data_IF_936383147074
#
_entry.id   IF_936383147074
#
_cell.length_a   1.000
_cell.length_b   1.000
_cell.length_c   1.000
_cell.angle_alpha   90.00
_cell.angle_beta   90.00
_cell.angle_gamma   90.00
#
_symmetry.space_group_name_H-M   'P 1'
#
loop_
_entity.id
_entity.type
_entity.pdbx_description
1 polymer ?
#
# COMPACT_ATOMS: atom_id res chain seq x y z
N UNK A 1 12.58 31.79 36.85
CA UNK A 1 12.91 29.68 36.07
C UNK A 1 11.84 29.83 35.12
N UNK A 2 12.59 29.76 33.96
CA UNK A 2 11.85 29.63 32.62
C UNK A 2 11.90 28.26 31.95
N UNK A 3 11.08 27.28 32.32
CA UNK A 3 10.96 25.85 31.59
C UNK A 3 10.64 25.98 31.12
N UNK A 4 11.38 25.96 29.61
CA UNK A 4 10.78 25.51 27.78
C UNK A 4 10.53 24.43 27.76
N UNK A 5 9.32 24.29 27.72
CA UNK A 5 8.64 23.05 26.80
C UNK A 5 8.90 22.44 25.53
N UNK A 6 10.02 21.69 25.41
CA UNK A 6 10.27 21.45 23.91
C UNK A 6 8.99 20.59 23.78
N UNK A 7 8.20 21.30 22.90
CA UNK A 7 7.29 20.55 21.47
C UNK A 7 8.16 19.26 21.05
N UNK A 8 7.53 18.08 20.89
CA UNK A 8 7.86 17.16 20.56
C UNK A 8 7.58 17.45 19.21
N UNK A 9 7.75 17.78 18.27
CA UNK A 9 6.76 17.89 16.10
C UNK A 9 6.72 16.67 16.60
N UNK A 10 5.55 16.39 16.85
CA UNK A 10 4.44 15.34 15.84
C UNK A 10 4.57 14.76 14.50
N UNK A 11 5.29 13.84 14.22
CA UNK A 11 5.18 13.42 12.87
C UNK A 11 4.10 13.68 12.32
N UNK A 12 3.95 14.21 11.57
CA UNK A 12 2.09 14.23 10.85
C UNK A 12 1.69 12.91 10.46
N UNK A 13 0.54 12.49 10.49
CA UNK A 13 0.22 11.38 9.96
C UNK A 13 -0.39 11.01 8.78
N UNK A 14 -0.21 9.99 7.79
CA UNK A 14 -0.41 10.21 6.55
C UNK A 14 -1.27 8.66 5.92
N UNK A 15 -2.30 8.30 5.27
CA UNK A 15 -2.82 7.06 5.04
C UNK A 15 -2.52 7.36 3.79
N UNK A 16 -2.00 5.59 4.02
CA UNK A 16 -1.44 4.41 3.05
C UNK A 16 -2.30 3.59 2.77
N UNK A 17 -2.96 3.70 1.17
CA UNK A 17 -3.99 2.75 0.82
C UNK A 17 -3.61 2.01 -0.26
N UNK A 18 -3.54 0.49 -0.45
CA UNK A 18 -3.25 -0.24 -1.23
C UNK A 18 -4.35 -0.77 -2.41
N UNK A 19 -3.81 -0.60 -3.52
CA UNK A 19 -4.47 -1.56 -4.65
C UNK A 19 -4.13 -2.10 -5.53
N UNK A 20 -5.02 -3.43 -5.72
CA UNK A 20 -4.73 -4.35 -6.99
C UNK A 20 -5.33 -3.58 -7.81
N UNK A 21 -4.51 -4.35 -9.26
CA UNK A 21 -5.07 -4.00 -10.41
C UNK A 21 -5.28 -5.26 -10.93
N UNK A 22 -6.88 -4.35 -11.30
CA UNK A 22 -7.82 -5.21 -12.20
C UNK A 22 -7.08 -6.12 -13.45
N UNK A 23 -6.53 -5.86 -14.08
CA UNK A 23 -5.91 -6.40 -15.25
C UNK A 23 -4.45 -7.32 -14.73
N UNK A 24 -4.50 -7.80 -13.51
CA UNK A 24 -3.21 -8.02 -12.98
C UNK A 24 -2.30 -9.37 -13.88
N UNK A 25 -3.08 -10.25 -14.93
CA UNK A 25 -2.05 -10.66 -16.20
C UNK A 25 -1.20 -9.68 -17.10
N UNK A 26 -1.66 -8.93 -17.46
CA UNK A 26 -1.12 -7.91 -18.86
C UNK A 26 -0.23 -6.91 -18.13
N UNK A 27 -0.55 -6.51 -16.35
CA UNK A 27 0.69 -5.67 -15.70
C UNK A 27 1.40 -6.78 -15.32
N UNK A 28 1.26 -7.92 -15.15
CA UNK A 28 3.25 -8.38 -14.92
C UNK A 28 4.08 -8.21 -16.23
N UNK A 29 3.75 -8.30 -17.39
CA UNK A 29 4.91 -7.72 -18.19
C UNK A 29 4.56 -6.46 -18.16
N UNK A 30 4.22 -5.44 -18.26
CA UNK A 30 3.84 -4.59 -19.14
C UNK A 30 3.86 -3.48 -17.89
N UNK A 31 3.79 -3.26 -16.68
CA UNK A 31 3.33 -2.60 -15.51
C UNK A 31 2.04 -1.94 -15.43
N UNK A 32 1.49 -0.49 -14.56
CA UNK A 32 0.71 -0.49 -14.70
C UNK A 32 0.59 0.36 -16.02
N UNK A 33 -0.97 0.24 -16.83
CA UNK A 33 -0.87 1.33 -17.82
C UNK A 33 -2.24 1.98 -17.67
N UNK A 34 -2.24 3.13 -18.26
CA UNK A 34 -3.05 4.71 -18.20
C UNK A 34 -4.07 3.85 -18.53
N UNK A 35 -4.78 4.35 -17.41
CA UNK A 35 -6.54 3.79 -18.31
C UNK A 35 -6.79 1.99 -17.70
N UNK A 36 -5.91 1.88 -16.58
CA UNK A 36 -6.08 0.79 -16.45
C UNK A 36 -7.08 1.00 -14.97
N UNK A 37 -7.97 -0.02 -14.13
CA UNK A 37 -8.67 0.06 -13.09
C UNK A 37 -8.38 -0.62 -11.90
N UNK A 38 -7.94 0.42 -10.92
CA UNK A 38 -7.55 -0.55 -9.66
C UNK A 38 -8.94 -0.89 -8.75
N UNK A 39 -8.95 -1.69 -7.34
CA UNK A 39 -9.52 -2.02 -6.92
C UNK A 39 -8.87 -1.64 -4.98
N UNK A 40 -9.70 -1.33 -4.28
CA UNK A 40 -8.47 -0.39 -2.87
C UNK A 40 -8.99 -1.96 -2.24
N UNK A 41 -7.97 -2.77 -1.78
CA UNK A 41 -8.17 -3.47 -0.69
C UNK A 41 -7.59 -3.58 0.49
N UNK A 42 -6.99 -2.41 0.91
CA UNK A 42 -6.95 -1.97 2.26
C UNK A 42 -5.92 -0.52 2.31
N UNK A 43 -6.12 -0.10 3.39
CA UNK A 43 -6.03 1.50 4.14
C UNK A 43 -5.61 1.39 5.65
N UNK A 44 -4.48 1.89 5.82
CA UNK A 44 -3.86 2.21 7.29
C UNK A 44 -3.59 3.53 7.12
N UNK A 45 -2.49 4.03 8.57
CA UNK A 45 -2.22 5.13 9.15
C UNK A 45 -0.68 4.64 9.28
N UNK A 46 0.34 5.61 8.85
CA UNK A 46 1.67 5.56 9.23
C UNK A 46 1.95 7.37 9.50
N UNK A 47 3.19 7.08 9.72
CA UNK A 47 3.60 8.38 10.23
C UNK A 47 4.42 8.73 8.88
N UNK A 48 4.19 10.63 8.69
CA UNK A 48 4.65 11.16 7.22
C UNK A 48 6.24 10.86 7.38
N UNK A 49 6.67 9.97 6.23
CA UNK A 49 7.85 9.71 6.06
C UNK A 49 8.10 9.93 4.63
N UNK A 50 9.41 9.80 4.01
CA UNK A 50 9.67 9.92 2.93
C UNK A 50 8.61 9.30 2.13
N UNK A 51 8.40 8.96 1.09
CA UNK A 51 7.13 7.95 0.19
C UNK A 51 8.05 6.73 -0.23
N UNK A 52 8.90 6.63 -0.39
CA UNK A 52 9.51 6.18 -0.99
C UNK A 52 9.86 5.01 0.63
N UNK A 53 9.90 4.85 1.45
CA UNK A 53 10.19 4.56 2.62
C UNK A 53 9.41 3.77 3.21
N UNK A 54 8.15 4.77 2.89
CA UNK A 54 6.13 4.19 3.13
C UNK A 54 6.03 3.14 2.13
N UNK A 55 6.18 3.31 0.91
CA UNK A 55 6.09 2.42 -0.51
C UNK A 55 6.67 1.10 0.33
N UNK A 56 8.27 1.22 0.19
CA UNK A 56 9.08 -0.45 0.37
C UNK A 56 8.38 -0.69 1.57
N UNK A 57 8.11 0.18 2.59
CA UNK A 57 7.02 -0.95 4.15
C UNK A 57 5.84 -1.64 3.39
N UNK A 58 5.40 -1.27 2.65
CA UNK A 58 3.97 -1.46 2.59
C UNK A 58 4.03 -3.15 1.63
N UNK A 59 4.94 -2.74 0.61
CA UNK A 59 5.86 -3.77 -0.28
C UNK A 59 5.90 -5.05 1.00
N UNK A 60 6.81 -4.73 1.35
CA UNK A 60 7.20 -6.04 2.71
C UNK A 60 6.22 -6.60 3.44
N UNK A 61 4.98 -5.71 3.75
CA UNK A 61 3.99 -5.86 4.61
C UNK A 61 3.20 -6.84 3.92
N UNK A 62 3.02 -6.44 2.90
CA UNK A 62 1.59 -7.09 1.78
C UNK A 62 2.29 -8.07 1.04
N UNK A 63 3.93 -8.75 0.75
CA UNK A 63 4.48 -9.67 0.20
C UNK A 63 4.97 -10.94 1.31
N UNK A 64 5.61 -10.30 1.99
CA UNK A 64 6.46 -11.43 3.30
C UNK A 64 4.73 -12.15 4.03
N UNK A 65 4.90 -13.70 4.07
CA UNK A 65 4.03 -14.30 4.44
C UNK A 65 4.57 -14.31 6.04
N UNK A 66 2.95 -13.63 7.40
CA UNK A 66 3.95 -13.77 8.46
C UNK A 66 3.96 -15.24 8.98
N UNK A 67 5.55 -15.22 9.28
CA UNK A 67 5.83 -16.49 9.80
C UNK A 67 6.29 -16.10 11.60
N UNK A 68 5.85 -16.86 12.39
CA UNK A 68 5.97 -16.57 13.67
C UNK A 68 7.35 -17.21 14.10
N UNK A 69 8.24 -17.92 13.68
CA UNK A 69 9.42 -18.09 13.74
C UNK A 69 10.33 -16.98 13.53
N UNK A 70 10.23 -16.02 12.52
CA UNK A 70 11.07 -14.64 12.59
C UNK A 70 10.67 -13.61 13.20
N UNK A 71 9.28 -14.02 14.36
CA UNK A 71 8.87 -13.02 14.94
C UNK A 71 7.27 -12.80 15.49
N UNK A 72 6.62 -12.17 15.86
CA UNK A 72 5.53 -11.55 16.09
C UNK A 72 5.35 -10.81 14.58
N UNK A 73 4.05 -11.56 14.02
CA UNK A 73 3.80 -10.99 12.65
C UNK A 73 3.13 -9.27 12.93
N UNK A 74 3.32 -8.61 11.53
CA UNK A 74 2.43 -7.76 11.96
C UNK A 74 1.16 -7.29 11.74
N UNK A 75 0.08 -7.13 12.33
CA UNK A 75 -1.26 -7.69 12.18
C UNK A 75 -1.81 -7.05 11.62
N UNK A 76 -1.33 -6.24 10.19
CA UNK A 76 -1.80 -5.21 9.49
C UNK A 76 -1.99 -6.47 8.23
N UNK A 77 -0.53 -7.62 7.86
CA UNK A 77 -0.06 -8.56 7.16
C UNK A 77 -1.05 -9.48 7.19
N UNK A 78 -1.13 -9.93 8.61
CA UNK A 78 -2.08 -11.32 9.53
C UNK A 78 -3.30 -11.08 8.74
N UNK A 79 -4.36 -9.68 9.28
CA UNK A 79 -5.64 -8.85 8.53
C UNK A 79 -5.62 -9.21 7.10
N UNK A 80 -4.38 -8.72 6.31
CA UNK A 80 -4.68 -8.64 4.89
C UNK A 80 -4.86 -9.63 3.89
N UNK A 81 -3.90 -11.04 4.62
CA UNK A 81 -3.88 -12.47 4.16
C UNK A 81 -5.17 -13.05 4.33
N UNK A 82 -5.59 -13.14 6.20
CA UNK A 82 -6.99 -13.57 6.51
C UNK A 82 -8.10 -13.43 5.31
N UNK A 83 -8.02 -11.80 4.71
CA UNK A 83 -9.13 -11.46 3.78
C UNK A 83 -8.97 -12.27 2.51
N UNK A 84 -7.62 -13.30 2.01
CA UNK A 84 -7.62 -14.11 0.96
C UNK A 84 -7.42 -12.72 0.22
N UNK A 85 -6.55 -11.96 0.09
CA UNK A 85 -5.89 -11.19 -0.50
C UNK A 85 -4.07 -11.36 -1.27
N UNK A 86 -4.36 -11.53 -2.51
CA UNK A 86 -2.71 -11.79 -3.14
C UNK A 86 -2.14 -11.26 -2.92
N UNK A 87 -0.51 -11.10 -2.56
CA UNK A 87 1.08 -10.61 -2.54
C UNK A 87 0.44 -9.18 -3.66
N UNK A 88 1.21 -8.24 -2.75
CA UNK A 88 1.25 -7.24 -4.23
C UNK A 88 2.20 -7.36 -4.81
N UNK A 89 2.14 -7.23 -6.85
CA UNK A 89 3.16 -7.30 -7.79
C UNK A 89 3.02 -6.15 -8.83
N UNK A 90 3.99 -5.94 -9.56
CA UNK A 90 3.70 -5.54 -10.93
C UNK A 90 2.56 -5.06 -11.69
N UNK A 91 2.55 -3.63 -11.49
CA UNK A 91 1.39 -2.75 -11.71
C UNK A 91 0.06 -2.46 -10.64
N UNK A 92 0.40 -3.51 -9.74
CA UNK A 92 -0.44 -2.75 -8.67
C UNK A 92 0.07 -1.32 -8.12
N UNK A 93 -1.00 -1.05 -7.36
CA UNK A 93 -0.81 0.42 -6.94
C UNK A 93 -0.62 1.08 -5.30
N UNK A 94 0.08 1.82 -4.66
CA UNK A 94 0.24 2.31 -3.39
C UNK A 94 -0.13 3.73 -3.56
N UNK A 95 -0.90 4.31 -2.54
CA UNK A 95 -0.97 5.59 -2.27
C UNK A 95 -0.76 6.12 -1.04
N UNK A 96 0.11 7.29 -0.73
CA UNK A 96 0.56 7.91 0.15
C UNK A 96 0.17 9.12 0.16
N UNK A 97 -1.01 9.51 0.68
CA UNK A 97 -1.94 10.72 0.80
C UNK A 97 -2.65 10.77 -0.13
N UNK A 98 -2.87 11.40 -1.30
CA UNK A 98 -2.96 11.59 -2.35
C UNK A 98 -1.85 11.62 -3.87
N UNK A 99 -0.81 11.04 -3.34
CA UNK A 99 0.32 10.49 -4.35
C UNK A 99 0.38 8.89 -4.56
N UNK A 100 -0.23 8.78 -5.89
CA UNK A 100 -0.03 7.34 -6.45
C UNK A 100 1.53 6.87 -6.74
N UNK A 101 1.64 5.84 -6.88
CA UNK A 101 2.66 5.06 -7.13
C UNK A 101 2.32 3.51 -7.68
N UNK A 102 2.80 2.92 -8.99
CA UNK A 102 2.44 1.88 -8.95
C UNK A 102 3.88 0.58 -8.89
N UNK A 103 4.11 -0.21 -8.41
CA UNK A 103 5.20 -1.09 -8.16
C UNK A 103 5.59 -1.67 -9.68
N UNK A 104 6.82 -0.80 -10.28
CA UNK A 104 7.12 -1.74 -11.20
C UNK A 104 8.24 -2.90 -11.20
N UNK A 105 8.87 -3.05 -12.56
CA UNK A 105 9.61 -4.26 -12.29
C UNK A 105 11.20 -4.45 -11.21
N UNK A 106 11.51 -2.85 -11.34
CA UNK A 106 12.31 -2.10 -10.42
C UNK A 106 11.59 -1.12 -9.58
N UNK A 107 10.86 -1.30 -8.16
CA UNK A 107 10.78 -0.44 -7.32
C UNK A 107 9.44 0.39 -8.11
N UNK A 108 9.27 1.76 -7.85
CA UNK A 108 8.36 2.49 -7.85
C UNK A 108 8.21 3.29 -9.12
N UNK A 109 7.23 3.45 -9.89
CA UNK A 109 6.86 4.50 -10.71
C UNK A 109 5.71 5.44 -10.18
N UNK A 110 5.85 6.56 -10.37
CA UNK A 110 4.77 7.31 -9.58
C UNK A 110 3.91 7.74 -10.64
N UNK A 111 3.15 7.95 -10.41
CA UNK A 111 1.73 8.37 -11.36
C UNK A 111 1.12 9.94 -11.73
N UNK A 112 1.02 10.35 -12.55
CA UNK A 112 0.91 11.76 -12.55
C UNK A 112 -0.68 12.50 -12.49
N UNK A 113 -1.12 11.09 -12.35
CA UNK A 113 -2.45 11.57 -12.01
C UNK A 113 -3.26 10.00 -10.92
N UNK A 114 -4.42 10.19 -10.93
CA UNK A 114 -5.07 9.13 -9.42
C UNK A 114 -5.57 8.27 -10.95
N UNK A 115 -5.55 7.07 -10.42
CA UNK A 115 -5.75 5.76 -11.52
C UNK A 115 -7.31 5.56 -11.41
N UNK A 116 -7.76 4.95 -12.52
CA UNK A 116 -9.00 4.78 -12.09
C UNK A 116 -9.51 3.59 -10.92
N UNK A 117 -10.13 4.13 -9.95
CA UNK A 117 -10.52 3.40 -9.04
C UNK A 117 -12.05 2.99 -9.25
N UNK A 118 -11.73 1.23 -9.51
CA UNK A 118 -13.61 0.31 -10.16
C UNK A 118 -13.54 -0.70 -9.32
N UNK A 119 -14.01 -0.68 -7.91
CA UNK A 119 -14.09 -1.53 -6.91
C UNK A 119 -14.95 -3.16 -7.23
N UNK A 120 -13.91 -3.95 -7.74
CA UNK A 120 -14.14 -5.04 -8.00
C UNK A 120 -14.49 -6.36 -6.95
N UNK A 121 -15.78 -7.24 -7.21
CA UNK A 121 -16.20 -7.97 -5.66
C UNK A 121 -14.82 -9.45 -6.07
N UNK A 122 -13.78 -9.70 -5.96
CA UNK A 122 -13.10 -10.80 -5.40
C UNK A 122 -12.41 -11.11 -3.99
N UNK A 123 -11.48 -12.21 -4.00
CA UNK A 123 -11.36 -12.57 -2.72
C UNK A 123 -9.94 -11.24 -2.35
N UNK A 124 -10.87 -11.06 -0.87
CA UNK A 124 -10.15 -9.74 -0.23
C UNK A 124 -10.17 -8.27 -0.52
N UNK A 125 -11.22 -8.26 -1.39
CA UNK A 125 -11.28 -7.07 -1.54
C UNK A 125 -13.38 -5.96 -1.01
N UNK A 126 -13.60 -6.85 -0.48
CA UNK A 126 -14.79 -6.69 0.23
C UNK A 126 -15.13 -7.49 1.69
N UNK A 127 -15.53 -6.13 2.81
CA UNK A 127 -15.77 -5.06 2.69
C UNK A 127 -14.53 -4.41 3.61
N UNK A 128 -14.32 -3.41 3.08
CA UNK A 128 -13.87 -1.86 3.87
C UNK A 128 -14.29 -1.87 5.15
N UNK A 129 -13.90 -2.03 6.18
CA UNK A 129 -14.19 -1.49 7.78
C UNK A 129 -13.91 -0.22 8.12
#
# INVERSE_FOLDING_TARGET
MTTIAATADAIEAVPVRVFHNNDASASLLNGYQPGSTVTEVYLYIEDALDDHVLLDRAFDLFNIDPDPELGAPDERAVEYRSRGNRSLSVGDVVAVGDRFYAVDHTGWRRLGDQPLIRQQASRGTVPLY
#
